data_IF_113353642423
#
_entry.id   IF_113353642423
#
_cell.length_a   1.000
_cell.length_b   1.000
_cell.length_c   1.000
_cell.angle_alpha   90.00
_cell.angle_beta   90.00
_cell.angle_gamma   90.00
#
_symmetry.space_group_name_H-M   'P 1'
#
loop_
_entity.id
_entity.type
_entity.pdbx_description
1 polymer ?
#
# COMPACT_ATOMS: atom_id res chain seq x y z
N UNK A 1 9.45 10.64 -11.84
CA UNK A 1 8.98 11.20 -10.15
C UNK A 1 10.00 12.19 -10.11
N UNK A 2 8.82 13.39 -9.36
CA UNK A 2 9.00 14.62 -9.36
C UNK A 2 9.05 14.72 -7.96
N UNK A 3 7.99 14.03 -6.96
CA UNK A 3 7.68 13.67 -5.40
C UNK A 3 7.35 12.49 -5.16
N UNK A 4 7.17 12.12 -4.06
CA UNK A 4 6.98 11.15 -3.13
C UNK A 4 6.67 10.73 -1.91
N UNK A 5 5.71 11.15 -1.54
CA UNK A 5 4.95 11.10 -0.22
C UNK A 5 4.68 10.03 0.35
N UNK A 6 5.23 9.25 1.85
CA UNK A 6 4.85 8.02 2.36
C UNK A 6 5.09 8.55 3.85
N UNK A 7 5.35 7.79 4.83
CA UNK A 7 5.25 7.92 6.41
C UNK A 7 4.05 8.39 7.24
N UNK A 8 3.07 7.65 6.50
CA UNK A 8 1.67 7.99 6.93
C UNK A 8 1.50 7.58 8.57
N UNK A 9 0.98 7.96 9.22
CA UNK A 9 0.68 7.45 10.72
C UNK A 9 -0.13 6.19 10.68
N UNK A 10 0.30 5.51 11.59
CA UNK A 10 -0.40 4.20 11.62
C UNK A 10 -2.17 4.28 11.78
N UNK A 11 -2.15 5.06 12.51
CA UNK A 11 -3.54 5.43 12.85
C UNK A 11 -4.44 5.61 11.78
N UNK A 12 -3.79 6.16 10.81
CA UNK A 12 -4.72 6.33 9.42
C UNK A 12 -5.00 4.73 8.69
N UNK A 13 -4.12 4.05 8.84
CA UNK A 13 -4.45 2.52 8.25
C UNK A 13 -5.29 2.07 8.44
N UNK A 14 -5.66 2.10 10.22
CA UNK A 14 -6.40 0.98 10.93
C UNK A 14 -7.96 1.96 10.62
N UNK A 15 -8.16 3.32 10.15
CA UNK A 15 -9.25 3.82 9.64
C UNK A 15 -9.72 3.92 8.76
N UNK A 16 -9.01 3.18 7.77
CA UNK A 16 -9.54 2.62 6.39
C UNK A 16 -10.55 1.78 6.54
N UNK A 17 -11.30 2.04 5.39
CA UNK A 17 -12.69 0.85 5.09
C UNK A 17 -11.95 -0.50 5.09
N UNK A 18 -12.22 -1.89 5.19
CA UNK A 18 -12.24 -2.90 4.74
C UNK A 18 -12.39 -3.12 3.21
N UNK A 19 -11.38 -3.81 2.43
CA UNK A 19 -10.41 -4.89 3.22
C UNK A 19 -9.08 -3.69 2.97
N UNK A 20 -9.44 -2.35 2.66
CA UNK A 20 -8.08 -2.19 2.48
C UNK A 20 -7.33 -2.00 4.09
N UNK A 21 -7.88 -1.48 5.29
CA UNK A 21 -7.23 -1.94 6.23
C UNK A 21 -6.52 -3.22 7.03
N UNK A 22 -7.30 -4.25 6.45
CA UNK A 22 -7.15 -5.61 6.88
C UNK A 22 -5.89 -6.11 6.10
N UNK A 23 -5.45 -5.71 4.53
CA UNK A 23 -4.51 -6.38 3.43
C UNK A 23 -3.33 -5.62 4.26
N UNK A 24 -3.25 -4.66 4.68
CA UNK A 24 -2.18 -3.46 4.96
C UNK A 24 -1.67 -4.12 6.88
N UNK A 25 -2.57 -4.34 7.23
CA UNK A 25 -2.09 -4.82 8.40
C UNK A 25 -1.86 -6.37 9.03
N UNK A 26 -2.06 -7.14 7.66
CA UNK A 26 -1.53 -7.98 7.33
C UNK A 26 -0.04 -8.26 6.62
N UNK A 27 0.43 -7.36 6.23
CA UNK A 27 1.40 -6.83 5.54
C UNK A 27 2.52 -7.15 6.80
N UNK A 28 4.09 -7.87 5.94
CA UNK A 28 4.72 -7.92 7.13
C UNK A 28 6.10 -6.77 7.19
N UNK A 29 5.85 -5.86 6.53
CA UNK A 29 6.63 -4.43 6.70
C UNK A 29 5.31 -3.80 7.71
N UNK A 30 4.08 -3.56 7.65
CA UNK A 30 3.47 -3.54 8.92
C UNK A 30 3.78 -3.99 10.14
N UNK A 31 3.44 -5.25 10.03
CA UNK A 31 3.97 -5.84 11.19
C UNK A 31 5.25 -5.54 12.07
N UNK A 32 6.59 -5.41 11.28
CA UNK A 32 7.65 -5.04 11.48
C UNK A 32 7.87 -3.83 12.15
N UNK A 33 7.11 -2.77 11.71
CA UNK A 33 7.10 -1.38 12.25
C UNK A 33 6.25 -1.44 13.27
N UNK A 34 5.24 -2.22 13.34
CA UNK A 34 4.12 -2.16 15.05
C UNK A 34 5.24 -3.25 16.48
N UNK A 35 5.86 -3.93 15.64
CA UNK A 35 6.73 -4.61 16.27
C UNK A 35 8.02 -3.40 16.46
N UNK A 36 8.37 -3.05 16.04
CA UNK A 36 9.19 -1.67 16.57
C UNK A 36 8.53 -0.32 17.31
N UNK A 37 7.54 -0.51 17.57
CA UNK A 37 7.15 0.72 18.05
C UNK A 37 6.73 1.77 17.43
N UNK A 38 6.58 1.60 15.89
CA UNK A 38 7.30 3.23 15.39
C UNK A 38 5.60 4.03 15.17
N UNK A 39 5.56 5.12 15.12
CA UNK A 39 4.39 5.64 14.87
C UNK A 39 3.62 5.89 13.47
N UNK A 40 4.45 5.53 12.41
CA UNK A 40 4.44 6.06 11.07
C UNK A 40 4.53 4.92 10.54
N UNK A 41 4.12 4.50 9.12
CA UNK A 41 4.21 3.51 8.50
C UNK A 41 4.63 3.81 6.90
N UNK A 42 5.52 3.11 6.13
CA UNK A 42 5.80 3.00 4.95
C UNK A 42 5.21 2.24 4.14
N UNK A 43 4.00 1.41 4.38
CA UNK A 43 3.07 0.70 4.07
C UNK A 43 2.33 1.43 2.71
N UNK A 44 2.26 2.86 2.83
CA UNK A 44 1.70 3.43 1.89
C UNK A 44 2.39 4.69 1.27
N UNK A 45 2.53 4.72 0.04
CA UNK A 45 3.38 6.03 -1.04
C UNK A 45 2.26 6.20 -2.06
N UNK A 46 2.15 7.87 -2.40
CA UNK A 46 1.84 8.76 -3.33
C UNK A 46 3.01 8.98 -4.06
N UNK A 47 2.78 8.65 -5.28
CA UNK A 47 4.73 8.71 -5.95
C UNK A 47 3.56 9.62 -7.89
N UNK A 48 4.31 11.11 -7.19
CA UNK A 48 3.95 12.35 -8.40
C UNK A 48 4.71 11.78 -9.77
N UNK A 49 4.00 11.93 -11.09
CA UNK A 49 4.76 11.84 -12.02
C UNK A 49 5.57 13.43 -12.35
N UNK A 50 6.72 13.88 -13.30
CA UNK A 50 7.32 14.96 -13.55
C UNK A 50 6.12 15.99 -14.35
N UNK A 51 5.79 15.03 -15.28
CA UNK A 51 4.54 15.52 -16.25
C UNK A 51 3.46 15.74 -15.30
N UNK A 52 2.27 16.62 -15.92
CA UNK A 52 1.22 16.81 -15.15
C UNK A 52 0.36 15.43 -16.44
N UNK A 53 0.43 15.43 -17.29
CA UNK A 53 0.15 14.22 -18.23
C UNK A 53 -0.21 13.00 -17.93
N UNK A 54 0.31 12.68 -16.82
CA UNK A 54 0.08 11.15 -16.63
C UNK A 54 -0.43 11.80 -14.84
N UNK A 55 -1.22 10.39 -14.46
CA UNK A 55 -1.88 10.34 -12.95
C UNK A 55 -0.75 9.92 -12.21
N UNK A 56 -1.00 10.27 -10.67
CA UNK A 56 -0.36 9.92 -10.03
C UNK A 56 -0.54 8.43 -9.28
N UNK A 57 0.51 7.86 -8.71
CA UNK A 57 0.29 6.19 -8.74
C UNK A 57 0.15 6.32 -7.06
N UNK A 58 -0.99 6.08 -6.80
CA UNK A 58 -0.85 4.91 -5.03
C UNK A 58 -0.13 3.96 -4.98
N UNK A 59 0.64 3.53 -4.18
CA UNK A 59 1.55 2.39 -3.75
C UNK A 59 0.95 2.10 -2.46
N UNK A 60 0.78 0.48 -2.00
CA UNK A 60 -0.32 -0.25 -1.14
C UNK A 60 1.19 -1.23 -0.88
N UNK A 61 0.98 -1.56 -0.06
CA UNK A 61 1.52 -2.78 0.33
C UNK A 61 1.31 -4.15 1.48
N UNK A 62 0.77 -5.22 0.84
CA UNK A 62 -0.68 -5.57 1.63
C UNK A 62 0.12 -7.35 1.90
N UNK A 63 -0.24 -7.74 2.56
CA UNK A 63 0.36 -9.41 2.70
C UNK A 63 0.12 -10.35 1.50
N UNK A 64 1.26 -11.05 1.73
CA UNK A 64 1.35 -11.94 0.19
C UNK A 64 -0.22 -12.74 -0.36
N UNK A 65 -0.60 -13.56 0.71
CA UNK A 65 -1.76 -13.91 0.74
C UNK A 65 -2.98 -13.46 0.52
N UNK A 66 -3.10 -11.78 0.51
CA UNK A 66 -4.02 -10.90 0.30
C UNK A 66 -3.94 -10.38 -0.69
N UNK A 67 -2.69 -10.22 -1.50
CA UNK A 67 -2.40 -9.71 -2.62
C UNK A 67 -2.94 -10.92 -3.79
N UNK A 68 -3.11 -12.31 -3.90
CA UNK A 68 -3.96 -13.09 -4.39
C UNK A 68 -5.41 -12.84 -4.04
N UNK A 69 -6.20 -12.28 -2.99
CA UNK A 69 -7.47 -11.78 -2.77
C UNK A 69 -7.96 -10.65 -3.68
N UNK A 70 -6.65 -9.80 -3.62
CA UNK A 70 -6.67 -8.36 -4.36
C UNK A 70 -7.00 -8.61 -5.82
N UNK A 71 -6.20 -9.71 -6.44
CA UNK A 71 -6.50 -9.82 -7.85
C UNK A 71 -7.84 -10.48 -8.38
N UNK A 72 -8.79 -11.59 -7.35
CA UNK A 72 -9.99 -11.66 -7.73
C UNK A 72 -10.65 -10.99 -7.32
N UNK A 73 -10.92 -9.96 -6.60
CA UNK A 73 -11.59 -8.80 -6.01
C UNK A 73 -11.50 -7.48 -6.99
N UNK A 74 -10.31 -7.31 -7.24
CA UNK A 74 -10.49 -6.51 -8.66
C UNK A 74 -10.40 -6.82 -10.04
N UNK A 75 -10.50 -7.94 -10.03
CA UNK A 75 -10.31 -9.12 -11.68
C UNK A 75 -9.34 -8.14 -12.58
N UNK A 76 -7.95 -8.68 -11.82
CA UNK A 76 -6.81 -8.27 -11.97
C UNK A 76 -6.10 -9.49 -12.96
N UNK A 77 -5.78 -8.61 -14.36
CA UNK A 77 -5.00 -9.60 -15.16
C UNK A 77 -3.18 -10.11 -15.17
N UNK A 78 -2.78 -10.74 -15.02
CA UNK A 78 -1.34 -11.06 -15.16
C UNK A 78 -0.98 -10.01 -16.65
N UNK A 79 -0.51 -8.95 -16.86
CA UNK A 79 0.02 -8.04 -17.32
C UNK A 79 1.96 -8.73 -17.79
N UNK A 80 2.29 -8.83 -16.86
CA UNK A 80 3.70 -9.67 -17.36
C UNK A 80 4.29 -10.36 -15.74
N UNK A 81 5.35 -11.08 -16.59
CA UNK A 81 5.88 -12.62 -15.72
C UNK A 81 7.00 -12.44 -16.28
N UNK A 82 8.10 -12.45 -15.43
CA UNK A 82 9.50 -12.93 -15.61
C UNK A 82 10.33 -14.47 -15.19
#
# INVERSE_FOLDING_TARGET
MKYMYTDALAREVSALPEPFSSIIQNSRLWKWERDQGLECTGTFALLFPKDHTQDVSLTIWCGHDDGYRLIELFSLQLALSS
#
